data_IF_290421042770
#
_entry.id   IF_290421042770
#
_cell.length_a   1.000
_cell.length_b   1.000
_cell.length_c   1.000
_cell.angle_alpha   90.00
_cell.angle_beta   90.00
_cell.angle_gamma   90.00
#
_symmetry.space_group_name_H-M   'P 1'
#
loop_
_entity.id
_entity.type
_entity.pdbx_description
1 polymer ?
#
# COMPACT_ATOMS: atom_id res chain seq x y z
N UNK A 1 8.82 -8.96 -0.43
CA UNK A 1 8.44 -8.19 0.04
C UNK A 1 8.40 -6.69 -1.30
N UNK A 2 7.52 -5.90 -1.25
CA UNK A 2 6.83 -5.33 -2.13
C UNK A 2 7.02 -3.61 -1.65
N UNK A 3 7.29 -2.55 -2.57
CA UNK A 3 7.69 -1.07 -2.38
C UNK A 3 6.31 -0.71 -3.16
N UNK A 4 5.55 0.48 -2.20
CA UNK A 4 4.52 1.23 -2.93
C UNK A 4 5.05 2.90 -2.77
N UNK A 5 4.79 3.40 -4.05
CA UNK A 5 5.22 4.79 -4.11
C UNK A 5 4.02 5.84 -3.56
N UNK A 6 4.26 6.67 -2.57
CA UNK A 6 3.23 7.64 -1.86
C UNK A 6 3.76 8.46 -1.77
N UNK A 7 3.32 9.77 -2.40
CA UNK A 7 3.84 10.98 -2.30
C UNK A 7 3.44 12.22 -0.75
N UNK A 8 2.30 11.76 -0.61
CA UNK A 8 1.55 12.01 0.10
C UNK A 8 0.79 11.58 0.95
N UNK A 9 1.11 11.58 2.19
CA UNK A 9 1.15 10.30 3.30
C UNK A 9 0.39 10.44 4.68
N UNK A 10 -1.00 10.50 4.02
CA UNK A 10 -1.93 11.33 5.53
C UNK A 10 -2.47 10.93 5.95
N UNK A 11 -2.00 10.36 7.43
CA UNK A 11 -2.68 9.70 8.64
C UNK A 11 -1.90 8.17 8.37
N UNK A 12 -2.53 7.73 9.23
CA UNK A 12 -2.07 6.20 9.18
C UNK A 12 -2.55 4.88 8.49
N UNK A 13 -3.70 5.53 7.62
CA UNK A 13 -4.11 4.38 6.92
C UNK A 13 -4.14 4.98 5.15
N UNK A 14 -3.63 4.54 4.40
CA UNK A 14 -3.51 4.62 2.83
C UNK A 14 -4.24 4.33 1.85
N UNK A 15 -4.97 4.80 0.68
CA UNK A 15 -5.71 4.45 -0.11
C UNK A 15 -4.59 4.09 -1.10
N UNK A 16 -4.00 3.12 -1.97
CA UNK A 16 -3.72 2.76 -3.08
C UNK A 16 -4.46 3.50 -4.13
N UNK A 17 -4.04 4.01 -5.03
CA UNK A 17 -4.67 4.18 -6.53
C UNK A 17 -5.28 2.93 -7.51
N UNK A 18 -6.07 3.47 -8.23
CA UNK A 18 -6.41 1.86 -8.82
C UNK A 18 -6.00 1.27 -9.29
N UNK A 19 -4.55 2.02 -10.01
CA UNK A 19 -3.40 0.90 -10.85
C UNK A 19 -2.59 0.41 -9.98
N UNK A 20 -2.25 0.74 -8.56
CA UNK A 20 -1.62 0.13 -8.00
C UNK A 20 -2.49 -0.90 -7.13
N UNK A 21 -3.55 -0.74 -6.63
CA UNK A 21 -4.97 -1.55 -6.02
C UNK A 21 -4.79 -2.56 -6.99
N UNK A 22 -4.83 -2.71 -8.21
CA UNK A 22 -4.82 -3.81 -8.93
C UNK A 22 -3.49 -4.42 -8.73
N UNK A 23 -2.41 -3.71 -9.03
CA UNK A 23 -1.17 -4.43 -8.90
C UNK A 23 -1.24 -5.25 -7.70
N UNK A 24 -1.22 -4.64 -6.54
CA UNK A 24 -0.84 -5.00 -5.39
C UNK A 24 -2.35 -6.63 -5.05
N UNK A 25 -3.16 -6.26 -5.85
CA UNK A 25 -4.45 -7.38 -5.43
C UNK A 25 -4.36 -8.46 -6.54
N UNK A 26 -4.42 -8.00 -8.21
CA UNK A 26 -4.35 -8.68 -9.25
C UNK A 26 -3.27 -9.41 -9.77
N UNK A 27 -1.92 -9.11 -9.44
CA UNK A 27 -0.54 -9.43 -9.73
C UNK A 27 -0.15 -9.79 -9.05
N UNK A 28 0.33 -8.98 -7.97
CA UNK A 28 1.05 -9.39 -6.41
C UNK A 28 0.19 -10.19 -5.37
N UNK A 29 -0.99 -10.54 -6.01
CA UNK A 29 -2.09 -11.61 -5.38
C UNK A 29 -1.72 -11.10 -3.49
N UNK A 30 -1.53 -9.92 -3.10
CA UNK A 30 -1.13 -9.69 -1.82
C UNK A 30 -2.66 -9.82 -0.97
N UNK A 31 -2.73 -10.85 0.16
CA UNK A 31 -4.45 -11.00 1.03
C UNK A 31 -4.17 -9.69 2.19
N UNK A 32 -5.13 -9.39 2.49
CA UNK A 32 -5.36 -8.67 4.06
C UNK A 32 -4.29 -9.50 5.31
N UNK A 33 -3.68 -8.43 5.76
CA UNK A 33 -2.34 -9.04 6.85
C UNK A 33 -0.96 -9.04 6.40
N UNK A 34 -1.18 -8.55 4.96
CA UNK A 34 0.52 -9.08 4.11
C UNK A 34 0.82 -7.47 4.09
N UNK A 35 2.56 -7.62 4.72
CA UNK A 35 3.19 -6.56 4.95
C UNK A 35 4.02 -6.07 3.51
N UNK A 36 3.78 -4.84 3.58
CA UNK A 36 4.48 -3.63 2.45
C UNK A 36 5.32 -2.54 2.70
N UNK A 37 6.23 -2.18 1.41
CA UNK A 37 7.10 -0.87 2.14
C UNK A 37 6.29 0.10 1.54
N UNK A 38 6.30 1.59 2.30
CA UNK A 38 5.52 2.63 1.40
C UNK A 38 7.00 3.13 1.38
N UNK A 39 6.40 4.07 -0.07
CA UNK A 39 8.05 5.19 0.47
C UNK A 39 7.64 6.77 -0.27
N UNK A 40 8.11 7.72 -0.02
CA UNK A 40 7.56 9.03 0.20
C UNK A 40 8.18 9.82 -0.87
N UNK A 41 9.76 9.24 -1.59
CA UNK A 41 10.24 9.91 -2.50
C UNK A 41 11.24 10.79 -1.82
N UNK A 42 10.89 10.96 -0.45
CA UNK A 42 11.53 12.47 0.51
C UNK A 42 12.94 12.13 1.62
N UNK A 43 12.97 10.29 1.10
CA UNK A 43 13.58 10.06 2.03
C UNK A 43 13.11 9.03 2.75
N UNK A 44 11.84 8.65 3.32
CA UNK A 44 11.04 8.40 4.31
C UNK A 44 10.61 7.22 3.75
N UNK A 45 10.89 5.90 4.53
CA UNK A 45 10.32 4.44 4.44
C UNK A 45 9.46 4.41 5.48
N UNK A 46 8.57 3.51 5.24
CA UNK A 46 7.61 3.11 6.09
C UNK A 46 7.07 1.62 5.83
N UNK A 47 6.55 1.00 6.88
CA UNK A 47 5.99 -0.64 6.63
C UNK A 47 4.27 -0.04 6.55
N UNK A 48 4.03 -0.80 5.73
CA UNK A 48 2.15 -0.44 5.83
C UNK A 48 1.93 -2.25 5.82
N UNK A 49 0.59 -2.47 6.33
CA UNK A 49 -0.50 -3.87 6.48
C UNK A 49 -1.23 -3.64 5.34
N UNK A 50 -1.65 -4.82 4.58
CA UNK A 50 -2.96 -4.42 3.82
C UNK A 50 -3.75 -4.69 4.83
N UNK A 51 -4.98 -3.96 5.17
CA UNK A 51 -6.04 -3.84 5.25
C UNK A 51 -7.37 -4.39 5.12
N UNK A 52 -7.73 -3.97 3.78
CA UNK A 52 -8.48 -4.18 2.67
C UNK A 52 -7.65 -4.46 1.31
N UNK A 53 -7.45 -6.01 0.53
CA UNK A 53 -7.49 -5.94 -0.64
C UNK A 53 -8.41 -5.73 -1.80
N UNK A 54 -8.69 -4.52 -2.11
CA UNK A 54 -9.28 -4.30 -3.07
C UNK A 54 -9.19 -3.59 -4.33
N UNK A 55 -9.43 -4.50 -5.59
CA UNK A 55 -8.51 -3.99 -6.99
C UNK A 55 -8.95 -2.52 -7.25
N UNK A 56 -9.93 -2.45 -6.98
CA UNK A 56 -10.16 -0.91 -7.39
C UNK A 56 -9.70 -0.01 -6.05
N UNK A 57 -9.82 -0.40 -4.69
CA UNK A 57 -9.34 1.06 -3.83
C UNK A 57 -8.67 -0.23 -2.32
N UNK A 58 -7.44 -0.60 -2.80
CA UNK A 58 -6.44 -1.33 -1.51
C UNK A 58 -6.22 -0.59 -0.46
N UNK A 59 -6.91 -0.44 0.97
CA UNK A 59 -6.03 0.00 2.07
C UNK A 59 -5.39 -0.66 2.54
N UNK A 60 -3.91 0.69 3.10
CA UNK A 60 -3.12 -0.38 3.83
C UNK A 60 -2.91 0.71 4.89
N UNK A 61 -2.41 0.03 6.07
CA UNK A 61 -2.52 0.55 7.69
C UNK A 61 -0.81 0.75 7.60
N UNK A 62 0.25 2.09 7.87
CA UNK A 62 1.19 2.70 8.56
C UNK A 62 1.40 1.71 10.13
N UNK A 63 2.20 0.75 10.08
CA UNK A 63 3.06 0.47 11.33
C UNK A 63 4.22 0.98 11.89
#
# INVERSE_FOLDING_TARGET
MHIFYIPEISGEIINLNPQESRHAVKVLRLEKGSVVRVVDGKGGLYIAEIINPDFKNCCLKIT
#
